data_IF_642668203800
#
_entry.id   IF_642668203800
#
_cell.length_a   1.000
_cell.length_b   1.000
_cell.length_c   1.000
_cell.angle_alpha   90.00
_cell.angle_beta   90.00
_cell.angle_gamma   90.00
#
_symmetry.space_group_name_H-M   'P 1'
#
loop_
_entity.id
_entity.type
_entity.pdbx_description
1 polymer ?
#
# COMPACT_ATOMS: atom_id res chain seq x y z
N UNK A 1 -24.66 -12.09 10.45
CA UNK A 1 -23.49 -12.50 10.02
C UNK A 1 -22.88 -12.56 11.42
N UNK A 2 -22.36 -11.82 12.23
CA UNK A 2 -21.68 -12.03 13.58
C UNK A 2 -21.51 -13.65 14.42
N UNK A 3 -22.47 -13.87 14.19
CA UNK A 3 -22.57 -15.65 14.78
C UNK A 3 -22.03 -16.71 14.20
N UNK A 4 -21.86 -16.05 12.68
CA UNK A 4 -21.42 -17.70 11.94
C UNK A 4 -20.31 -16.71 11.24
N UNK A 5 -19.62 -15.57 10.81
CA UNK A 5 -18.49 -15.24 10.35
C UNK A 5 -17.88 -14.75 11.53
N UNK A 6 -16.26 -16.01 11.59
CA UNK A 6 -15.28 -14.92 12.66
C UNK A 6 -14.19 -14.57 12.56
N UNK A 7 -13.97 -14.12 10.88
CA UNK A 7 -13.05 -13.63 10.30
C UNK A 7 -13.16 -12.72 9.24
N UNK A 8 -12.76 -10.73 9.49
CA UNK A 8 -13.35 -10.38 8.54
C UNK A 8 -12.28 -9.93 8.06
N UNK A 9 -12.27 -9.75 6.65
CA UNK A 9 -10.95 -8.61 5.44
C UNK A 9 -11.96 -6.99 5.90
N UNK A 10 -11.70 -6.00 5.84
CA UNK A 10 -12.02 -4.73 6.06
C UNK A 10 -11.31 -4.50 4.39
N UNK A 11 -10.53 -4.36 3.75
CA UNK A 11 -10.26 -3.35 2.93
C UNK A 11 -8.92 -4.69 1.99
N UNK A 12 -9.08 -4.49 0.66
CA UNK A 12 -7.88 -5.92 0.14
C UNK A 12 -6.98 -4.89 -0.84
N UNK A 13 -5.85 -4.63 -0.67
CA UNK A 13 -4.83 -4.07 -1.09
C UNK A 13 -5.17 -2.30 -1.72
N UNK A 14 -5.60 -1.94 -0.08
CA UNK A 14 -5.08 -0.49 -0.23
C UNK A 14 -4.43 0.82 -1.20
N UNK A 15 -3.33 -0.03 -1.49
CA UNK A 15 -1.95 0.55 -1.78
C UNK A 15 -1.99 0.30 -3.46
N UNK A 16 -2.61 -0.54 -3.62
CA UNK A 16 -2.85 -0.90 -4.93
C UNK A 16 -4.18 -0.70 -5.71
N UNK A 17 -5.00 0.32 -5.14
CA UNK A 17 -6.25 0.66 -5.54
C UNK A 17 -5.96 1.91 -5.49
N UNK A 18 -4.86 2.36 -4.58
CA UNK A 18 -4.51 4.02 -4.15
C UNK A 18 -3.51 4.26 -5.85
N UNK A 19 -2.63 3.27 -5.73
CA UNK A 19 -1.36 3.40 -7.08
C UNK A 19 -1.68 3.73 -8.04
N UNK A 20 -2.98 2.08 -8.35
CA UNK A 20 -3.05 1.93 -10.00
C UNK A 20 -4.11 3.27 -9.96
N UNK A 21 -4.74 3.66 -9.52
CA UNK A 21 -6.25 4.47 -9.66
C UNK A 21 -5.24 5.85 -9.79
N UNK A 22 -4.89 6.13 -8.83
CA UNK A 22 -4.33 7.70 -8.50
C UNK A 22 -3.27 8.27 -8.90
N UNK A 23 -1.98 7.20 -9.12
CA UNK A 23 -0.72 7.79 -9.53
C UNK A 23 -0.16 7.05 -10.88
N UNK A 24 -0.79 5.91 -11.17
CA UNK A 24 -0.56 4.86 -12.35
C UNK A 24 -1.25 4.98 -13.24
N UNK A 25 -2.67 5.96 -13.20
CA UNK A 25 -3.85 6.18 -13.85
C UNK A 25 -4.32 5.45 -14.72
N UNK A 26 -4.00 3.60 -14.67
CA UNK A 26 -4.46 2.58 -14.97
C UNK A 26 -5.74 2.14 -14.64
N UNK A 27 -6.13 2.13 -13.54
CA UNK A 27 -7.47 1.70 -12.98
C UNK A 27 -8.05 3.24 -12.79
N UNK A 28 -9.47 3.06 -13.13
CA UNK A 28 -10.45 4.02 -12.56
C UNK A 28 -9.88 4.84 -11.21
N UNK A 29 -9.95 5.63 -11.22
CA UNK A 29 -10.70 7.07 -12.11
C UNK A 29 -9.56 7.83 -12.84
N UNK A 30 -8.09 7.08 -13.46
CA UNK A 30 -7.28 7.08 -13.78
C UNK A 30 -6.79 8.21 -13.96
N UNK A 31 -6.31 8.57 -12.92
CA UNK A 31 -5.45 10.13 -12.35
C UNK A 31 -4.04 9.85 -12.16
N UNK A 32 -3.10 10.88 -12.35
CA UNK A 32 -2.16 10.87 -12.32
C UNK A 32 -1.30 11.75 -11.29
N UNK A 33 -1.64 11.87 -10.03
CA UNK A 33 -1.23 13.04 -9.06
C UNK A 33 -1.20 12.38 -7.90
N UNK A 34 0.41 12.13 -7.10
CA UNK A 34 1.14 11.29 -5.89
C UNK A 34 0.69 11.91 -4.88
N UNK A 35 -0.05 13.43 -4.76
CA UNK A 35 -0.46 13.94 -3.49
C UNK A 35 -2.07 13.33 -3.37
N UNK A 36 -2.84 13.30 -4.40
CA UNK A 36 -4.35 12.52 -4.04
C UNK A 36 -3.76 11.14 -3.83
N UNK A 37 -2.93 10.49 -4.30
CA UNK A 37 -2.64 8.79 -4.14
C UNK A 37 -2.49 8.65 -2.32
N UNK A 38 -1.54 9.53 -1.71
CA UNK A 38 -1.44 9.64 -0.33
C UNK A 38 -2.53 9.73 0.68
N UNK A 39 -3.48 10.74 -0.20
CA UNK A 39 -4.91 10.86 0.57
C UNK A 39 -5.80 9.53 0.72
N UNK A 40 -5.95 9.16 -0.42
CA UNK A 40 -6.58 7.91 -0.73
C UNK A 40 -6.15 6.85 0.09
N UNK A 41 -4.78 6.52 0.14
CA UNK A 41 -4.34 5.55 0.51
C UNK A 41 -4.76 5.79 2.21
N UNK A 42 -4.30 6.92 2.78
CA UNK A 42 -4.72 7.41 4.33
C UNK A 42 -6.09 7.03 4.16
N UNK A 43 -7.14 7.77 3.58
CA UNK A 43 -8.51 7.80 4.06
C UNK A 43 -8.81 6.10 3.41
N UNK A 44 -8.45 4.87 3.13
CA UNK A 44 -8.64 3.59 3.18
C UNK A 44 -8.26 2.98 4.23
N UNK A 45 -7.44 3.82 4.66
CA UNK A 45 -6.76 3.10 5.99
C UNK A 45 -7.48 3.63 7.13
N UNK A 46 -7.97 4.94 7.40
CA UNK A 46 -9.16 5.18 8.40
C UNK A 46 -10.49 4.73 8.35
N UNK A 47 -10.59 4.38 6.72
CA UNK A 47 -12.08 3.67 6.66
C UNK A 47 -11.65 2.45 7.34
N UNK A 48 -10.71 1.57 7.32
CA UNK A 48 -10.37 0.34 7.78
C UNK A 48 -9.98 0.62 9.61
N UNK A 49 -9.75 1.41 9.88
CA UNK A 49 -9.85 1.56 11.55
C UNK A 49 -11.38 1.96 12.33
N UNK A 50 -12.30 2.34 11.17
CA UNK A 50 -13.52 2.58 11.34
C UNK A 50 -14.57 1.29 11.17
N UNK A 51 -14.16 1.12 10.55
CA UNK A 51 -14.99 -0.39 10.68
C UNK A 51 -14.21 -1.28 11.28
N UNK A 52 -13.11 -1.50 11.46
CA UNK A 52 -12.55 -2.06 12.70
C UNK A 52 -13.45 -2.29 14.12
N UNK A 53 -13.32 -0.97 14.33
CA UNK A 53 -13.71 0.19 15.68
C UNK A 53 -15.70 -0.51 15.62
N UNK A 54 -16.11 -0.26 14.32
CA UNK A 54 -17.56 -1.13 14.59
C UNK A 54 -18.30 -2.60 14.56
N UNK A 55 -17.35 -3.10 13.86
CA UNK A 55 -17.53 -4.30 14.00
C UNK A 55 -17.40 -5.40 15.21
N UNK A 56 -16.19 -4.25 15.87
CA UNK A 56 -15.86 -4.71 17.76
C UNK A 56 -16.84 -4.16 18.42
N UNK A 57 -17.94 -3.17 18.37
CA UNK A 57 -18.68 -3.13 18.94
C UNK A 57 -20.14 -3.63 18.67
N UNK A 58 -20.46 -4.67 17.53
CA UNK A 58 -21.34 -4.95 17.39
C UNK A 58 -21.68 -6.07 18.27
N UNK A 59 -22.96 -6.56 18.87
CA UNK A 59 -23.15 -8.05 19.25
C UNK A 59 -22.06 -9.25 18.89
N UNK A 60 -21.58 -9.41 19.89
CA UNK A 60 -20.44 -10.91 19.80
C UNK A 60 -19.49 -10.60 18.42
N UNK A 61 -19.29 -8.87 17.99
CA UNK A 61 -18.35 -8.17 16.99
C UNK A 61 -16.27 -8.65 17.80
N UNK A 62 -16.68 -8.52 19.39
CA UNK A 62 -15.52 -8.48 20.02
C UNK A 62 -14.23 -10.26 20.30
N UNK A 63 -15.53 -11.15 19.79
CA UNK A 63 -14.88 -12.39 19.80
C UNK A 63 -14.57 -12.57 17.86
N UNK A 64 -14.90 -11.53 17.15
CA UNK A 64 -14.35 -11.79 15.84
C UNK A 64 -13.08 -11.29 15.59
N UNK A 65 -12.21 -12.06 14.39
CA UNK A 65 -10.95 -11.88 14.04
C UNK A 65 -10.97 -10.65 13.13
N UNK A 66 -10.88 -9.41 12.86
CA UNK A 66 -10.58 -8.32 12.28
C UNK A 66 -9.14 -7.66 11.85
N UNK A 67 -8.89 -8.09 10.22
CA UNK A 67 -7.92 -7.68 9.52
C UNK A 67 -7.85 -6.77 8.02
N UNK A 68 -6.92 -6.43 7.70
CA UNK A 68 -6.85 -6.20 6.27
C UNK A 68 -5.67 -6.72 5.36
N UNK A 69 -6.32 -7.11 3.96
CA UNK A 69 -4.92 -7.61 3.46
C UNK A 69 -4.22 -6.09 2.60
N UNK A 70 -2.88 -6.71 2.62
CA UNK A 70 -2.00 -6.10 1.88
C UNK A 70 -1.56 -6.39 1.12
N UNK A 71 -0.77 -5.87 -0.35
CA UNK A 71 -0.50 -5.95 -1.34
C UNK A 71 1.27 -6.31 -0.97
N UNK A 72 2.34 -7.11 -0.82
CA UNK A 72 3.32 -6.44 -0.59
C UNK A 72 4.83 -6.60 -1.67
N UNK A 73 5.49 -5.76 -1.94
CA UNK A 73 6.28 -6.03 -3.33
C UNK A 73 7.82 -5.78 -3.19
N UNK A 74 8.50 -6.51 -3.31
CA UNK A 74 10.44 -6.12 -3.41
C UNK A 74 10.38 -5.40 -4.21
N UNK A 75 11.33 -4.45 -3.88
CA UNK A 75 12.23 -3.02 -4.98
C UNK A 75 13.27 -3.73 -4.88
N UNK A 76 13.90 -3.99 -6.12
CA UNK A 76 15.56 -3.84 -5.94
C UNK A 76 16.03 -2.86 -7.27
N UNK A 77 17.17 -2.70 -6.93
CA UNK A 77 17.71 -1.60 -8.07
C UNK A 77 17.75 -2.59 -9.90
N UNK A 78 17.41 -1.85 -10.50
CA UNK A 78 17.72 -2.66 -11.62
C UNK A 78 18.97 -2.94 -12.21
N UNK A 79 19.95 -1.64 -12.12
CA UNK A 79 21.41 -1.42 -11.67
C UNK A 79 22.16 -1.29 -10.99
N UNK A 80 22.50 -2.36 -9.81
CA UNK A 80 23.52 -2.97 -8.28
C UNK A 80 24.34 -1.32 -8.49
N UNK A 81 25.22 -1.05 -9.63
CA UNK A 81 26.03 -0.41 -9.24
C UNK A 81 25.66 1.35 -9.22
N UNK A 82 24.06 1.86 -9.78
CA UNK A 82 23.63 2.84 -9.80
C UNK A 82 22.68 3.51 -8.39
N UNK A 83 23.60 4.45 -7.80
CA UNK A 83 22.97 4.60 -6.74
C UNK A 83 21.53 5.37 -6.34
N UNK A 84 21.36 5.92 -7.77
CA UNK A 84 20.08 6.50 -8.15
C UNK A 84 18.97 5.29 -7.90
N UNK A 85 18.86 4.20 -8.77
CA UNK A 85 18.23 3.12 -9.06
C UNK A 85 17.70 2.69 -7.29
N UNK A 86 19.01 2.46 -6.63
CA UNK A 86 18.74 2.08 -5.15
C UNK A 86 18.00 3.48 -4.33
N UNK A 87 17.75 4.32 -4.45
CA UNK A 87 17.16 5.89 -4.09
C UNK A 87 16.09 5.44 -4.05
N UNK A 88 15.04 5.29 -5.57
CA UNK A 88 14.01 5.31 -6.20
C UNK A 88 13.19 3.58 -5.54
N UNK A 89 14.32 2.90 -5.51
CA UNK A 89 13.81 1.54 -4.56
C UNK A 89 13.64 1.83 -3.19
N UNK A 90 14.33 2.16 -2.27
CA UNK A 90 14.07 2.87 -0.89
C UNK A 90 12.77 3.56 -0.50
N UNK A 91 12.60 4.96 -1.78
CA UNK A 91 11.66 5.99 -1.85
C UNK A 91 10.26 4.69 -2.28
N UNK A 92 10.24 3.90 -3.54
CA UNK A 92 9.24 2.85 -3.92
C UNK A 92 8.51 2.31 -2.44
N UNK A 93 9.53 1.88 -1.61
CA UNK A 93 9.46 0.50 -0.82
C UNK A 93 8.59 1.36 0.33
N UNK A 94 9.14 2.40 1.15
CA UNK A 94 8.76 3.24 1.96
C UNK A 94 7.41 3.93 1.96
N UNK A 95 6.94 4.16 0.55
CA UNK A 95 5.77 4.55 0.39
C UNK A 95 4.51 3.51 0.64
N UNK A 96 4.90 2.26 -0.97
CA UNK A 96 4.68 1.66 -1.12
C UNK A 96 3.66 0.28 0.20
N UNK A 97 5.30 -0.35 0.86
CA UNK A 97 5.02 -1.28 1.82
C UNK A 97 5.21 -0.32 3.02
N UNK A 98 5.31 0.64 3.59
CA UNK A 98 5.54 1.37 4.32
C UNK A 98 4.80 2.61 5.17
N UNK A 99 3.97 2.85 4.20
CA UNK A 99 3.01 3.95 4.79
C UNK A 99 1.47 2.68 5.49
N UNK A 100 1.23 1.78 4.72
CA UNK A 100 0.06 1.09 5.77
C UNK A 100 0.53 0.23 6.95
N UNK A 101 1.85 0.13 6.94
CA UNK A 101 2.56 -0.75 7.86
C UNK A 101 2.48 0.17 9.61
N UNK A 102 2.92 1.29 8.67
CA UNK A 102 3.20 2.77 10.35
C UNK A 102 2.33 3.15 10.52
N UNK A 103 0.74 3.00 9.56
CA UNK A 103 -0.34 3.21 9.95
C UNK A 103 -0.87 1.90 11.21
N UNK A 104 -0.93 1.17 10.80
CA UNK A 104 -1.10 -0.09 11.52
C UNK A 104 -0.61 0.01 12.88
N UNK A 105 0.50 -0.18 13.18
CA UNK A 105 1.51 -0.57 13.83
C UNK A 105 0.92 0.84 14.98
N UNK A 106 1.35 2.06 14.59
CA UNK A 106 1.77 3.52 15.28
C UNK A 106 -0.12 4.39 14.76
N UNK A 107 -0.83 4.33 14.40
CA UNK A 107 -1.69 5.43 13.86
C UNK A 107 -0.59 6.47 12.95
N UNK A 108 0.13 6.59 12.32
CA UNK A 108 1.39 7.56 12.12
C UNK A 108 1.53 7.44 10.56
N UNK A 109 1.22 8.16 9.42
CA UNK A 109 1.32 8.66 8.02
C UNK A 109 2.62 9.84 8.32
N UNK A 110 3.34 9.47 7.36
CA UNK A 110 4.98 10.63 7.53
C UNK A 110 5.69 10.74 6.12
N UNK A 111 4.73 11.04 5.22
CA UNK A 111 5.35 10.90 3.88
C UNK A 111 5.81 12.44 3.07
N UNK A 112 7.03 12.51 3.32
CA UNK A 112 7.87 13.65 2.61
C UNK A 112 8.79 13.87 1.96
N UNK A 113 8.27 14.07 0.46
CA UNK A 113 9.03 13.56 -0.59
C UNK A 113 9.55 15.05 -1.36
N UNK A 114 10.66 15.38 -1.08
CA UNK A 114 10.68 16.86 -1.58
C UNK A 114 10.17 17.34 -3.04
N UNK A 115 9.31 18.34 -3.35
CA UNK A 115 8.55 18.56 -4.29
C UNK A 115 7.61 18.00 -4.87
N UNK A 116 7.29 16.99 -4.27
CA UNK A 116 6.04 15.91 -4.71
C UNK A 116 4.97 15.99 -3.32
N UNK A 117 5.33 15.06 -2.44
CA UNK A 117 4.57 14.75 -1.53
C UNK A 117 4.86 15.38 0.07
N UNK A 118 4.30 16.05 0.73
CA UNK A 118 4.16 15.91 1.94
C UNK A 118 3.04 16.00 2.93
N UNK A 119 2.60 14.69 3.57
CA UNK A 119 1.67 14.30 4.21
C UNK A 119 2.18 13.96 5.39
N UNK A 120 1.54 14.72 6.94
CA UNK A 120 1.35 14.34 8.26
C UNK A 120 0.40 13.97 9.04
N UNK A 121 0.11 12.60 9.40
CA UNK A 121 -0.93 12.36 9.86
C UNK A 121 -1.32 11.63 11.19
N UNK A 122 -1.64 11.74 12.53
CA UNK A 122 -1.72 10.60 13.22
C UNK A 122 -3.17 10.52 14.19
N UNK A 123 -3.47 9.57 14.58
CA UNK A 123 -4.28 9.15 14.92
C UNK A 123 -4.23 7.71 15.95
N UNK A 124 -3.81 8.45 17.21
CA UNK A 124 -2.77 7.42 18.24
C UNK A 124 -4.20 5.87 18.28
N UNK A 125 -5.13 6.81 18.41
CA UNK A 125 -6.87 5.64 18.83
C UNK A 125 -7.02 4.54 17.13
N UNK A 126 -6.24 4.98 16.28
CA UNK A 126 -5.87 3.77 15.40
C UNK A 126 -4.80 3.16 15.20
N UNK A 127 -3.98 3.28 16.00
CA UNK A 127 -3.25 2.08 16.60
C UNK A 127 -3.63 0.65 17.01
N UNK A 128 -2.74 -0.45 16.32
CA UNK A 128 -2.77 -1.65 16.77
C UNK A 128 -4.54 -2.47 16.23
N UNK A 129 -5.41 -1.48 15.31
CA UNK A 129 -6.50 -1.53 15.18
C UNK A 129 -7.23 -2.64 13.79
N UNK A 130 -6.18 -3.84 14.02
CA UNK A 130 -6.24 -4.77 13.18
C UNK A 130 -5.87 -6.61 13.87
N UNK A 131 -6.32 -7.58 13.88
CA UNK A 131 -5.89 -8.39 14.57
C UNK A 131 -5.13 -9.81 13.41
N UNK A 132 -5.18 -9.24 12.80
CA UNK A 132 -4.09 -10.13 11.70
C UNK A 132 -4.15 -9.16 10.29
N UNK A 133 -2.79 -9.53 9.95
CA UNK A 133 -2.75 -8.90 8.17
C UNK A 133 -2.34 -9.95 7.42
N UNK A 134 -3.54 -9.69 6.09
CA UNK A 134 -3.18 -10.73 5.12
C UNK A 134 -2.22 -10.64 4.34
N UNK A 135 -1.31 -10.95 3.58
CA UNK A 135 -0.73 -11.04 2.73
C UNK A 135 -0.80 -11.72 1.26
N UNK A 136 -0.84 -10.24 0.33
CA UNK A 136 -0.85 -10.56 -1.36
C UNK A 136 0.70 -10.72 -1.83
N UNK A 137 1.61 -11.65 -2.41
CA UNK A 137 2.61 -11.19 -2.83
C UNK A 137 2.99 -11.88 -4.15
N UNK A 138 2.65 -11.28 -4.97
CA UNK A 138 2.93 -11.76 -6.33
C UNK A 138 3.72 -11.34 -7.58
N UNK A 139 4.50 -10.32 -6.75
CA UNK A 139 5.78 -9.97 -8.27
C UNK A 139 6.79 -9.60 -7.35
N UNK A 140 8.05 -9.22 -7.78
CA UNK A 140 9.34 -8.93 -7.50
C UNK A 140 9.73 -7.55 -8.78
N UNK A 141 9.77 -6.52 -8.42
CA UNK A 141 10.05 -5.23 -9.68
C UNK A 141 11.29 -5.03 -9.31
N UNK A 142 12.45 -4.41 -10.41
CA UNK A 142 13.71 -4.14 -10.45
C UNK A 142 13.38 -2.30 -11.21
N UNK A 143 13.86 -1.79 -10.27
CA UNK A 143 13.25 0.00 -10.84
C UNK A 143 14.68 0.23 -11.34
N UNK A 144 14.29 1.19 -12.07
CA UNK A 144 15.39 1.96 -13.21
C UNK A 144 15.03 3.06 -13.05
N UNK A 145 16.13 3.96 -12.15
CA UNK A 145 15.63 5.17 -12.39
C UNK A 145 15.55 6.37 -13.75
N UNK A 146 14.77 7.01 -13.96
CA UNK A 146 14.95 7.62 -15.45
C UNK A 146 14.80 9.24 -14.81
N UNK A 147 15.72 10.13 -15.32
CA UNK A 147 15.48 10.94 -15.12
C UNK A 147 14.54 12.17 -16.44
N UNK A 148 13.16 12.24 -15.76
CA UNK A 148 12.00 12.62 -16.17
C UNK A 148 11.02 12.75 -15.63
N UNK A 149 10.77 14.47 -15.57
CA UNK A 149 9.79 14.57 -14.51
C UNK A 149 8.29 14.00 -14.11
N UNK A 150 7.89 13.40 -15.29
CA UNK A 150 6.63 13.03 -15.20
C UNK A 150 6.65 11.06 -15.08
N UNK A 151 7.64 10.98 -14.82
CA UNK A 151 8.39 9.19 -14.81
C UNK A 151 9.63 8.97 -14.62
N UNK A 152 9.84 9.15 -13.38
CA UNK A 152 10.70 8.56 -12.50
C UNK A 152 11.64 7.85 -12.47
N UNK A 153 10.59 6.48 -12.72
CA UNK A 153 11.24 5.07 -13.13
C UNK A 153 10.19 4.58 -13.81
N UNK A 154 11.18 2.81 -14.15
CA UNK A 154 10.62 2.44 -15.44
C UNK A 154 10.73 1.02 -14.57
N UNK A 155 9.80 0.52 -14.08
CA UNK A 155 9.79 -1.06 -13.89
C UNK A 155 10.29 -2.11 -15.01
N UNK A 156 11.10 -2.67 -14.86
CA UNK A 156 11.89 -4.01 -15.64
C UNK A 156 11.54 -5.44 -15.07
N UNK A 157 10.78 -6.16 -15.57
CA UNK A 157 10.65 -7.35 -15.65
C UNK A 157 11.63 -8.10 -16.30
N UNK A 158 12.08 -9.26 -15.86
CA UNK A 158 12.90 -10.27 -16.51
C UNK A 158 12.69 -11.12 -17.41
N UNK A 159 11.23 -11.92 -16.72
CA UNK A 159 10.39 -12.88 -16.86
C UNK A 159 8.81 -12.97 -16.46
N UNK A 160 8.15 -13.56 -17.28
CA UNK A 160 6.79 -12.78 -17.06
C UNK A 160 6.14 -14.61 -16.84
N UNK A 161 4.73 -14.77 -16.09
CA UNK A 161 4.17 -15.95 -16.03
C UNK A 161 3.32 -16.09 -17.14
N UNK A 162 3.95 -17.18 -18.45
CA UNK A 162 2.50 -17.32 -19.29
C UNK A 162 1.38 -17.32 -19.67
N UNK A 163 0.76 -18.12 -18.02
CA UNK A 163 -0.21 -18.08 -17.73
C UNK A 163 -1.34 -17.05 -17.47
N UNK A 164 -0.53 -15.63 -16.59
CA UNK A 164 -1.06 -14.74 -16.02
C UNK A 164 -0.57 -13.62 -16.25
N UNK A 165 0.40 -13.74 -17.28
CA UNK A 165 1.32 -12.86 -17.56
C UNK A 165 1.96 -11.49 -16.61
N UNK A 166 2.28 -12.29 -15.44
CA UNK A 166 2.31 -11.83 -13.95
C UNK A 166 4.51 -11.47 -14.44
N UNK A 167 4.89 -10.77 -13.36
CA UNK A 167 6.38 -11.18 -13.69
C UNK A 167 6.55 -12.17 -12.64
N UNK A 168 7.81 -13.39 -12.77
CA UNK A 168 7.78 -14.31 -11.85
C UNK A 168 8.74 -13.99 -10.74
N UNK A 169 8.89 -14.36 -9.40
CA UNK A 169 9.17 -13.78 -8.24
C UNK A 169 10.91 -14.67 -8.00
#
# INVERSE_FOLDING_TARGET
FSSRVKTWCTINEPEVYSVMGYFAGVFPPGKRNPRITVEVLKNLLIAHTAIYSKLKSLKNGDGAKIGIVKNIMQFDPFRRWNILDWIVCLVTNKIYNGIALSYLKNGKINVNIPFFVKLKYSDLNAAKKTDFLGLNYYSHSHLKFKANPNEFFENKFFKRNAMTDMPYV
#
